data_IF_368663427674
#
_entry.id   IF_368663427674
#
_cell.length_a   1.000
_cell.length_b   1.000
_cell.length_c   1.000
_cell.angle_alpha   90.00
_cell.angle_beta   90.00
_cell.angle_gamma   90.00
#
_symmetry.space_group_name_H-M   'P 1'
#
loop_
_entity.id
_entity.type
_entity.pdbx_description
1 polymer ?
#
# COMPACT_ATOMS: atom_id res chain seq x y z
N UNK A 1 8.04 2.78 -9.62
CA UNK A 1 8.67 2.73 -10.84
C UNK A 1 7.40 2.44 -11.77
N UNK A 2 7.60 3.54 -13.26
CA UNK A 2 7.29 3.46 -14.08
C UNK A 2 8.10 2.81 -14.96
N UNK A 3 7.27 1.56 -15.52
CA UNK A 3 8.37 0.75 -16.72
C UNK A 3 7.65 1.21 -17.84
N UNK A 4 8.82 1.92 -18.98
CA UNK A 4 8.57 1.85 -20.22
C UNK A 4 9.07 1.18 -21.51
N UNK A 5 9.00 0.40 -22.14
CA UNK A 5 8.91 -0.86 -23.24
C UNK A 5 10.01 0.01 -24.01
N UNK A 6 10.53 1.48 -24.14
CA UNK A 6 11.06 2.12 -24.98
C UNK A 6 11.47 3.21 -24.56
N UNK A 7 11.67 3.72 -23.58
CA UNK A 7 12.38 4.13 -22.52
C UNK A 7 13.22 3.82 -21.32
N UNK A 8 12.41 2.69 -20.78
CA UNK A 8 13.06 2.18 -19.76
C UNK A 8 12.56 2.73 -18.58
N UNK A 9 13.73 3.13 -17.71
CA UNK A 9 13.76 4.28 -16.44
C UNK A 9 14.17 5.58 -16.61
N UNK A 10 14.27 5.93 -17.79
CA UNK A 10 15.25 6.88 -18.02
C UNK A 10 13.51 7.78 -18.93
N UNK A 11 12.89 8.51 -18.18
CA UNK A 11 11.61 9.22 -18.03
C UNK A 11 11.03 8.49 -19.28
N UNK A 12 10.42 7.76 -18.35
CA UNK A 12 9.73 6.58 -18.59
C UNK A 12 7.47 7.54 -19.34
N UNK A 13 7.07 7.25 -20.18
CA UNK A 13 5.89 7.71 -20.32
C UNK A 13 5.13 6.51 -20.05
N UNK A 14 3.64 7.47 -19.82
CA UNK A 14 2.84 6.68 -19.24
C UNK A 14 2.41 5.64 -20.73
N UNK A 15 2.52 4.11 -20.44
CA UNK A 15 1.55 3.43 -21.70
C UNK A 15 0.17 3.14 -21.09
N UNK A 16 -1.06 3.09 -21.70
CA UNK A 16 -2.22 2.14 -21.96
C UNK A 16 -1.52 0.90 -21.24
N UNK A 17 -2.29 0.13 -20.50
CA UNK A 17 -1.70 -1.48 -20.11
C UNK A 17 -0.69 -1.32 -19.34
N UNK A 18 -0.08 -0.64 -19.04
CA UNK A 18 1.04 -0.72 -18.24
C UNK A 18 0.72 -1.11 -16.62
N UNK A 19 1.43 -1.66 -15.97
CA UNK A 19 1.40 -2.04 -14.68
C UNK A 19 2.12 -1.39 -13.74
N UNK A 20 2.03 -0.33 -12.80
CA UNK A 20 2.77 0.01 -12.02
C UNK A 20 2.38 -0.35 -10.69
N UNK A 21 3.83 -0.44 -9.93
CA UNK A 21 3.72 -1.18 -8.39
C UNK A 21 4.29 0.00 -7.72
N UNK A 22 3.45 0.05 -6.71
CA UNK A 22 3.41 1.27 -5.79
C UNK A 22 3.54 1.12 -4.03
N UNK A 23 4.54 2.05 -3.78
CA UNK A 23 5.35 1.45 -2.23
C UNK A 23 4.69 2.32 -1.54
N UNK A 24 4.02 2.67 -0.21
CA UNK A 24 4.12 3.77 0.57
C UNK A 24 4.66 3.70 1.61
N UNK A 25 5.68 4.11 2.04
CA UNK A 25 6.20 3.84 3.48
C UNK A 25 6.04 4.97 4.46
N UNK A 26 5.65 5.01 5.30
CA UNK A 26 5.39 5.34 6.96
C UNK A 26 6.15 5.42 7.78
N UNK A 27 6.81 6.26 8.76
CA UNK A 27 7.52 5.84 9.53
C UNK A 27 7.73 6.49 10.88
N UNK A 28 7.75 6.20 11.87
CA UNK A 28 7.69 6.97 13.33
C UNK A 28 9.26 7.27 13.58
N UNK A 29 9.67 8.59 13.92
CA UNK A 29 10.52 9.19 14.52
C UNK A 29 11.18 8.09 15.44
N UNK A 30 12.59 8.23 15.65
CA UNK A 30 13.34 8.03 16.60
C UNK A 30 12.37 8.70 18.17
N UNK A 31 12.78 8.39 19.30
CA UNK A 31 12.19 9.17 20.00
C UNK A 31 10.77 9.35 19.99
N UNK A 32 9.99 8.62 19.26
CA UNK A 32 8.78 9.07 19.56
C UNK A 32 7.42 8.42 20.02
N UNK A 33 6.96 8.52 20.67
CA UNK A 33 5.50 7.90 21.06
C UNK A 33 5.31 6.69 20.34
N UNK A 34 5.02 5.64 21.15
CA UNK A 34 4.56 4.59 20.19
C UNK A 34 2.49 5.09 19.60
N UNK A 35 2.89 4.93 18.05
CA UNK A 35 1.63 5.39 17.22
C UNK A 35 0.42 4.20 16.71
N UNK A 36 -0.42 4.59 17.48
CA UNK A 36 -1.52 3.44 17.15
C UNK A 36 -2.64 3.61 16.19
N UNK A 37 -3.17 2.57 15.71
CA UNK A 37 -4.38 3.34 15.05
C UNK A 37 -4.25 3.96 13.67
N UNK A 38 -3.07 3.95 13.18
CA UNK A 38 -2.51 4.57 12.07
C UNK A 38 -3.05 3.79 10.85
N UNK A 39 -4.04 5.01 9.79
CA UNK A 39 -4.57 4.61 8.45
C UNK A 39 -3.63 5.56 7.30
N UNK A 40 -3.63 4.57 6.62
CA UNK A 40 -2.99 4.95 5.18
C UNK A 40 -4.49 4.88 3.69
N UNK A 41 -4.20 5.90 3.53
CA UNK A 41 -5.35 5.91 1.94
C UNK A 41 -4.29 6.36 0.97
N UNK A 42 -4.75 5.84 -0.11
CA UNK A 42 -4.11 6.61 -1.22
C UNK A 42 -5.06 6.16 -2.59
N UNK A 43 -6.06 7.54 -3.04
CA UNK A 43 -6.86 7.06 -4.55
C UNK A 43 -5.97 7.81 -5.40
N UNK A 44 -6.48 6.58 -6.35
CA UNK A 44 -5.84 6.31 -7.88
C UNK A 44 -6.08 7.67 -8.54
N UNK A 45 -5.65 8.29 -9.59
CA UNK A 45 -6.03 8.91 -10.58
C UNK A 45 -7.30 8.23 -11.36
N UNK A 46 -7.87 9.15 -11.96
CA UNK A 46 -8.99 8.45 -13.20
C UNK A 46 -8.49 7.98 -14.08
N UNK A 47 -7.19 8.07 -14.65
CA UNK A 47 -6.49 6.82 -15.70
C UNK A 47 -6.20 5.59 -15.02
N UNK A 48 -6.25 5.18 -13.87
CA UNK A 48 -5.72 3.95 -13.42
C UNK A 48 -6.49 3.49 -12.73
N UNK A 49 -6.60 2.29 -13.00
CA UNK A 49 -7.23 0.85 -12.36
C UNK A 49 -6.33 0.11 -11.26
N UNK A 50 -7.14 0.20 -10.25
CA UNK A 50 -6.50 -0.75 -9.02
C UNK A 50 -6.53 -2.17 -9.47
N UNK A 51 -5.31 -2.94 -9.36
CA UNK A 51 -5.12 -3.92 -10.27
C UNK A 51 -5.27 -5.30 -8.74
N UNK A 52 -6.35 -5.79 -9.24
CA UNK A 52 -6.87 -7.02 -7.76
C UNK A 52 -6.12 -8.15 -7.50
N UNK A 53 -4.81 -7.95 -7.49
CA UNK A 53 -3.76 -9.09 -6.67
C UNK A 53 -3.41 -8.42 -5.25
N UNK A 54 -4.51 -7.68 -4.92
CA UNK A 54 -4.14 -7.73 -3.27
C UNK A 54 -3.20 -6.44 -2.61
N UNK A 55 -3.38 -6.41 -1.61
CA UNK A 55 -2.26 -5.09 -0.81
C UNK A 55 -1.36 -5.37 0.03
N UNK A 56 -0.49 -5.56 -0.35
CA UNK A 56 0.55 -6.26 0.77
C UNK A 56 1.05 -5.07 2.05
N UNK A 57 0.87 -5.13 2.98
CA UNK A 57 1.36 -4.88 4.16
C UNK A 57 2.56 -5.01 5.03
N UNK A 58 3.66 -4.20 5.35
CA UNK A 58 4.64 -4.96 5.87
C UNK A 58 5.04 -4.03 6.97
N UNK A 59 5.02 -4.28 8.12
CA UNK A 59 5.42 -3.80 9.44
C UNK A 59 6.66 -4.25 9.90
N UNK A 60 7.38 -3.09 10.09
CA UNK A 60 8.37 -3.08 10.83
C UNK A 60 8.87 -3.30 12.50
N UNK A 61 7.82 -3.11 13.14
CA UNK A 61 7.07 -3.24 14.54
C UNK A 61 7.03 -4.30 15.17
N UNK A 62 7.28 -4.94 16.12
CA UNK A 62 6.84 -6.44 16.90
C UNK A 62 5.39 -6.39 17.48
N UNK A 63 4.62 -7.46 17.99
CA UNK A 63 5.11 -8.71 17.67
C UNK A 63 4.73 -9.20 16.05
N UNK A 64 4.76 -9.96 14.93
CA UNK A 64 4.96 -10.35 13.96
C UNK A 64 5.18 -9.42 12.93
N UNK A 65 5.82 -8.60 12.81
CA UNK A 65 6.73 -8.50 11.74
C UNK A 65 6.54 -9.37 10.78
N UNK A 66 5.62 -9.07 9.81
CA UNK A 66 5.20 -10.08 8.36
C UNK A 66 4.95 -9.53 7.51
N UNK A 67 4.47 -10.18 6.11
CA UNK A 67 3.98 -9.63 5.15
C UNK A 67 2.63 -9.82 5.25
N UNK A 68 1.42 -9.34 6.16
CA UNK A 68 0.02 -8.64 5.74
C UNK A 68 -0.35 -9.13 4.55
N UNK A 69 -0.50 -10.12 3.80
CA UNK A 69 -1.63 -9.76 2.76
C UNK A 69 -2.14 -11.38 2.62
N UNK A 70 -3.50 -11.36 1.57
CA UNK A 70 -3.93 -10.90 0.85
C UNK A 70 -5.70 -10.56 1.28
N UNK A 71 -5.92 -9.25 1.55
CA UNK A 71 -7.42 -9.04 1.54
C UNK A 71 -8.02 -8.31 0.47
N UNK A 72 -8.81 -8.93 -0.22
CA UNK A 72 -9.51 -8.83 -1.20
C UNK A 72 -10.58 -8.65 -1.18
N UNK A 73 -11.09 -8.64 0.30
CA UNK A 73 -12.38 -7.76 0.73
C UNK A 73 -12.80 -6.37 0.02
N UNK A 74 -13.57 -6.36 -0.67
CA UNK A 74 -14.71 -5.22 -0.97
C UNK A 74 -14.84 -5.46 0.01
N UNK A 75 -15.06 -4.02 0.54
CA UNK A 75 -16.41 -3.97 1.93
C UNK A 75 -15.50 -3.85 3.33
N UNK A 76 -14.07 -4.22 3.28
CA UNK A 76 -13.29 -3.51 4.14
C UNK A 76 -12.47 -4.81 5.26
N UNK A 77 -11.66 -4.65 5.92
CA UNK A 77 -10.37 -6.06 6.50
C UNK A 77 -11.42 -6.84 7.71
N UNK A 78 -11.36 -8.19 7.46
CA UNK A 78 -12.02 -8.55 8.65
C UNK A 78 -10.76 -8.96 9.79
N UNK A 79 -9.66 -8.56 9.71
CA UNK A 79 -8.86 -9.60 10.45
C UNK A 79 -8.63 -8.58 12.16
N UNK A 80 -9.24 -9.27 13.00
CA UNK A 80 -9.11 -8.87 14.35
C UNK A 80 -7.46 -8.46 14.80
N UNK A 81 -7.55 -7.30 15.38
CA UNK A 81 -6.30 -6.76 16.05
C UNK A 81 -5.06 -6.77 15.18
N UNK A 82 -4.79 -6.72 13.37
CA UNK A 82 -3.71 -6.79 13.21
C UNK A 82 -3.64 -5.76 11.70
N UNK A 83 -2.73 -4.96 11.42
CA UNK A 83 -2.80 -4.02 9.95
C UNK A 83 -3.42 -4.87 8.51
N UNK A 84 -4.07 -4.33 7.82
CA UNK A 84 -4.73 -4.95 7.30
C UNK A 84 -4.98 -3.64 5.80
N UNK A 85 -4.73 -4.22 4.79
CA UNK A 85 -5.68 -3.81 3.39
C UNK A 85 -6.56 -4.05 2.63
N UNK A 86 -7.40 -3.13 2.08
CA UNK A 86 -8.44 -3.21 0.79
C UNK A 86 -8.56 -2.11 0.25
N UNK A 87 -9.14 -3.01 -1.39
CA UNK A 87 -9.47 -1.98 -2.20
C UNK A 87 -11.21 -1.01 -2.17
N UNK A 88 -11.64 0.05 -2.01
CA UNK A 88 -12.60 0.02 -1.60
C UNK A 88 -13.80 0.22 -2.63
N UNK A 89 -13.29 0.04 -4.22
CA UNK A 89 -14.65 -0.47 -4.97
C UNK A 89 -14.33 1.60 -5.71
N UNK A 90 -14.27 1.99 -5.32
CA UNK A 90 -14.22 3.67 -6.22
C UNK A 90 -12.38 4.09 -6.26
N UNK A 91 -11.60 3.25 -6.43
CA UNK A 91 -10.42 4.18 -6.82
C UNK A 91 -9.81 4.14 -5.56
N UNK A 92 -10.15 4.01 -4.26
CA UNK A 92 -9.36 3.88 -3.14
C UNK A 92 -8.59 2.63 -2.27
N UNK A 93 -7.68 2.54 -2.18
CA UNK A 93 -7.01 1.78 -1.71
C UNK A 93 -6.39 2.39 -0.12
N UNK A 94 -6.93 1.25 0.70
CA UNK A 94 -6.75 1.24 2.07
C UNK A 94 -5.94 0.64 2.96
N UNK A 95 -5.22 0.80 4.12
CA UNK A 95 -4.55 -0.18 5.15
C UNK A 95 -4.98 0.87 6.61
N UNK A 96 -5.56 -0.10 7.26
CA UNK A 96 -5.70 0.19 8.74
C UNK A 96 -5.50 -0.27 10.03
N UNK A 97 -5.22 -0.18 11.08
CA UNK A 97 -4.63 -1.45 12.21
C UNK A 97 -3.04 -1.11 12.58
N UNK A 98 -2.64 -0.59 11.95
CA UNK A 98 -1.37 0.03 12.04
C UNK A 98 -0.59 0.52 13.20
N UNK A 99 0.15 -0.24 14.19
CA UNK A 99 1.05 0.11 15.49
C UNK A 99 2.62 0.22 15.06
N UNK A 100 3.11 1.66 15.41
CA UNK A 100 4.55 2.01 15.38
C UNK A 100 5.41 2.36 16.24
N UNK A 101 6.10 1.45 17.01
CA UNK A 101 6.63 1.84 18.14
C UNK A 101 7.81 2.70 17.47
N UNK A 102 8.54 3.57 18.29
CA UNK A 102 9.79 4.00 18.28
C UNK A 102 10.73 3.88 17.23
N UNK A 103 10.78 4.70 16.02
CA UNK A 103 12.40 4.39 15.18
C UNK A 103 11.57 3.34 14.20
N UNK A 104 10.16 2.79 14.09
CA UNK A 104 9.88 1.47 13.19
C UNK A 104 8.94 2.20 12.19
N UNK A 105 9.03 1.44 10.85
CA UNK A 105 8.50 1.87 9.83
C UNK A 105 7.29 0.98 9.01
N UNK A 106 6.61 1.12 8.57
CA UNK A 106 5.75 0.15 7.74
C UNK A 106 5.54 0.41 6.05
N UNK A 107 5.32 -0.36 5.00
CA UNK A 107 4.91 -0.33 3.89
C UNK A 107 3.89 -0.60 3.39
N UNK A 108 2.82 -0.07 2.58
CA UNK A 108 1.70 -0.69 2.14
C UNK A 108 2.25 -1.27 0.39
N UNK A 109 2.23 -1.96 0.03
CA UNK A 109 2.51 -2.21 -1.28
C UNK A 109 0.96 -2.55 -1.91
N UNK A 110 1.34 -2.10 -3.75
CA UNK A 110 -0.29 -2.93 -3.99
C UNK A 110 0.05 -2.21 -5.96
N UNK A 111 -0.51 -3.06 -7.10
CA UNK A 111 -0.56 -2.28 -8.14
C UNK A 111 -1.54 -1.56 -8.67
N UNK A 112 -1.32 -0.85 -9.66
CA UNK A 112 -2.27 -0.09 -10.63
C UNK A 112 -2.07 -0.29 -12.40
N UNK A 113 -3.02 -0.42 -13.08
CA UNK A 113 -2.75 0.09 -14.18
C UNK A 113 -3.10 1.34 -14.93
N UNK A 114 -2.38 1.21 -16.23
CA UNK A 114 -2.78 2.82 -16.90
C UNK A 114 -4.40 2.69 -17.57
N UNK A 115 -5.04 3.32 -17.76
CA UNK A 115 -6.39 2.98 -18.71
C UNK A 115 -6.22 3.18 -20.08
#
# INVERSE_FOLDING_TARGET
LLWDPINLFTNPIAIPGATISYTIQVSNAAGGAIATEITITDTLPAEMTYTSDGITVINGGGAGGGTFGLSNATGGCPEFGNACGWYDGTDTVVVNGITLDANQNTQMIFNATID
#
